data_IF_192595704002
#
_entry.id   IF_192595704002
#
_cell.length_a   1.000
_cell.length_b   1.000
_cell.length_c   1.000
_cell.angle_alpha   90.00
_cell.angle_beta   90.00
_cell.angle_gamma   90.00
#
_symmetry.space_group_name_H-M   'P 1'
#
loop_
_entity.id
_entity.type
_entity.pdbx_description
1 polymer ?
#
# COMPACT_ATOMS: atom_id res chain seq x y z
N UNK A 1 -12.98 5.12 0.17
CA UNK A 1 -12.40 5.65 1.01
C UNK A 1 -10.77 5.22 0.64
N UNK A 2 -10.07 5.93 1.51
CA UNK A 2 -8.59 5.79 1.31
C UNK A 2 -7.99 6.22 2.44
N UNK A 3 -6.46 5.42 2.81
CA UNK A 3 -5.72 5.62 4.16
C UNK A 3 -5.05 6.52 3.56
N UNK A 4 -4.50 7.51 4.45
CA UNK A 4 -3.56 8.38 4.27
C UNK A 4 -2.33 8.67 4.61
N UNK A 5 -2.19 7.30 5.59
CA UNK A 5 -0.62 7.14 6.06
C UNK A 5 0.42 5.74 4.98
N UNK A 6 -0.50 5.35 4.02
CA UNK A 6 0.14 4.38 3.20
C UNK A 6 0.99 5.32 2.33
N UNK A 7 0.23 5.02 0.97
CA UNK A 7 0.53 5.88 -0.31
C UNK A 7 0.82 6.74 -0.38
N UNK A 8 -0.07 7.96 0.16
CA UNK A 8 0.27 9.44 0.11
C UNK A 8 0.95 9.52 1.20
N UNK A 9 1.91 8.55 2.21
CA UNK A 9 2.79 8.60 3.31
C UNK A 9 2.65 9.76 4.40
N UNK A 10 0.81 9.97 4.53
CA UNK A 10 0.28 11.01 5.77
C UNK A 10 0.93 10.33 7.40
N UNK A 11 0.21 10.87 8.36
CA UNK A 11 0.50 10.48 9.46
C UNK A 11 -0.42 9.52 10.16
N UNK A 12 -0.15 8.47 10.54
CA UNK A 12 -0.62 7.24 11.38
C UNK A 12 -2.32 8.03 11.75
N UNK A 13 -3.66 6.70 11.27
CA UNK A 13 -4.67 7.22 11.44
C UNK A 13 -5.55 8.58 10.69
N UNK A 14 -4.56 8.83 9.99
CA UNK A 14 -5.26 9.75 8.63
C UNK A 14 -5.93 9.00 7.40
N UNK A 15 -6.92 9.91 7.26
CA UNK A 15 -7.49 9.08 5.78
C UNK A 15 -8.51 9.87 5.02
N UNK A 16 -9.03 9.68 3.86
CA UNK A 16 -10.09 10.35 3.22
C UNK A 16 -11.49 9.46 2.69
N UNK A 17 -12.34 10.03 2.73
CA UNK A 17 -13.64 9.71 2.06
C UNK A 17 -14.05 10.40 0.84
N UNK A 18 -14.12 10.13 -0.09
CA UNK A 18 -15.20 10.75 -1.32
C UNK A 18 -16.05 10.37 -1.65
N UNK A 19 -17.17 11.12 -1.73
CA UNK A 19 -18.21 10.97 -1.96
C UNK A 19 -19.00 11.72 -3.23
N UNK A 20 -19.16 10.64 -4.24
CA UNK A 20 -19.93 11.46 -5.53
C UNK A 20 -20.93 12.69 -4.76
N UNK A 21 -21.25 13.45 -5.60
CA UNK A 21 -22.55 14.43 -5.35
C UNK A 21 -23.51 14.13 -4.93
N UNK A 22 -24.38 13.38 -6.61
CA UNK A 22 -25.53 12.85 -6.19
C UNK A 22 -25.76 11.47 -5.77
N UNK A 23 -24.42 11.17 -4.86
CA UNK A 23 -24.91 10.27 -3.72
C UNK A 23 -25.13 10.26 -2.38
N UNK A 24 -24.80 12.17 -1.99
CA UNK A 24 -24.41 12.38 -0.74
C UNK A 24 -26.22 11.96 -0.33
N UNK A 25 -27.11 12.53 -0.76
CA UNK A 25 -28.24 12.30 -0.30
C UNK A 25 -28.79 11.12 0.12
N UNK A 26 -28.14 9.62 -0.68
CA UNK A 26 -28.85 8.49 -0.16
C UNK A 26 -27.74 7.73 0.30
N UNK A 27 -27.01 8.06 0.75
CA UNK A 27 -26.11 7.65 2.37
C UNK A 27 -26.44 7.71 3.56
N UNK A 28 -27.07 7.57 4.30
CA UNK A 28 -27.53 7.28 5.86
C UNK A 28 -26.12 7.13 6.22
N UNK A 29 -25.43 8.08 7.40
CA UNK A 29 -24.30 8.11 8.10
C UNK A 29 -24.65 6.44 9.20
N UNK A 30 -23.91 5.15 9.53
CA UNK A 30 -24.26 4.22 10.17
C UNK A 30 -24.60 4.55 11.84
N UNK A 31 -23.63 5.60 11.72
CA UNK A 31 -23.23 6.17 13.45
C UNK A 31 -23.62 7.45 13.71
N UNK A 32 -24.28 7.73 14.88
CA UNK A 32 -24.51 9.47 15.11
C UNK A 32 -23.05 9.59 15.86
N UNK A 33 -22.91 11.13 15.44
CA UNK A 33 -22.04 11.73 16.31
C UNK A 33 -22.48 12.65 17.19
N UNK A 34 -21.28 12.62 18.37
CA UNK A 34 -21.64 13.46 19.97
C UNK A 34 -21.50 14.19 20.00
N UNK A 35 -20.97 14.87 18.50
CA UNK A 35 -20.31 16.57 18.78
C UNK A 35 -21.73 17.82 18.38
N UNK A 36 -21.15 18.51 19.00
CA UNK A 36 -22.35 19.71 18.79
C UNK A 36 -22.25 20.31 17.49
N UNK A 37 -21.46 20.76 16.94
CA UNK A 37 -20.98 20.87 15.74
C UNK A 37 -21.35 19.75 14.82
N UNK A 38 -21.52 18.62 14.86
CA UNK A 38 -21.78 17.71 13.67
C UNK A 38 -23.41 17.31 14.01
N UNK A 39 -23.77 17.65 15.02
CA UNK A 39 -25.76 17.80 15.25
C UNK A 39 -25.99 19.01 14.19
N UNK A 40 -25.16 19.99 14.63
CA UNK A 40 -25.63 21.10 14.03
C UNK A 40 -25.64 21.09 12.08
N UNK A 41 -24.76 20.53 11.94
CA UNK A 41 -24.60 20.67 10.23
C UNK A 41 -25.59 18.85 9.59
N UNK A 42 -25.44 17.92 10.95
CA UNK A 42 -26.38 16.73 10.53
C UNK A 42 -27.47 17.36 10.27
N UNK A 43 -28.01 18.40 10.38
CA UNK A 43 -29.20 18.49 9.71
C UNK A 43 -29.62 19.00 8.45
N UNK A 44 -28.00 19.45 8.16
CA UNK A 44 -27.88 19.78 6.46
C UNK A 44 -27.55 18.22 5.79
N UNK A 45 -28.22 17.39 4.65
CA UNK A 45 -28.36 16.23 4.21
C UNK A 45 -26.89 16.39 3.66
N UNK A 46 -26.60 17.47 3.35
CA UNK A 46 -25.64 17.76 2.42
C UNK A 46 -23.87 17.99 2.81
N UNK A 47 -23.84 18.45 4.15
CA UNK A 47 -22.60 18.08 4.92
C UNK A 47 -22.09 16.93 5.11
N UNK A 48 -21.14 16.65 4.56
CA UNK A 48 -19.92 15.55 4.76
C UNK A 48 -19.94 15.28 6.45
N UNK A 49 -19.53 16.55 6.97
CA UNK A 49 -19.25 16.06 8.57
C UNK A 49 -20.58 14.70 9.47
N UNK A 50 -21.16 14.71 8.80
CA UNK A 50 -22.15 13.44 9.06
C UNK A 50 -21.69 12.50 9.07
N UNK A 51 -20.66 12.08 8.56
CA UNK A 51 -19.59 10.83 8.00
C UNK A 51 -18.70 10.95 9.25
N UNK A 52 -18.22 12.16 9.92
CA UNK A 52 -16.60 12.41 11.00
C UNK A 52 -17.46 12.02 12.21
N UNK A 53 -17.13 10.37 12.79
CA UNK A 53 -17.55 10.27 14.02
C UNK A 53 -16.98 11.03 15.21
N UNK A 54 -16.01 11.31 15.23
CA UNK A 54 -15.07 11.84 16.24
C UNK A 54 -14.11 13.07 16.10
N UNK A 55 -13.57 13.46 17.44
CA UNK A 55 -12.67 14.56 16.77
C UNK A 55 -11.54 14.65 16.40
N UNK A 56 -10.95 15.52 15.53
CA UNK A 56 -9.45 15.16 14.69
C UNK A 56 -8.80 15.96 15.07
N UNK A 57 -7.37 15.23 15.33
CA UNK A 57 -6.33 16.02 15.48
C UNK A 57 -6.14 17.31 14.38
N UNK A 58 -5.91 18.45 14.82
CA UNK A 58 -5.97 19.80 13.78
C UNK A 58 -4.23 19.20 13.38
N UNK A 59 -3.73 18.68 13.80
CA UNK A 59 -2.25 18.68 13.48
C UNK A 59 -1.44 17.54 12.90
N UNK A 60 -2.33 16.52 12.61
CA UNK A 60 -2.81 15.16 11.88
C UNK A 60 -3.27 15.92 10.65
N UNK A 61 -4.53 16.39 10.67
CA UNK A 61 -4.98 16.49 9.39
C UNK A 61 -3.74 17.67 9.17
N UNK A 62 -3.41 18.25 9.39
CA UNK A 62 -2.11 19.36 9.03
C UNK A 62 -1.45 18.64 7.77
N UNK A 63 -0.53 17.63 8.88
CA UNK A 63 0.18 16.68 8.17
C UNK A 63 0.48 16.18 7.01
N UNK A 64 -1.50 15.61 6.99
CA UNK A 64 -2.23 14.99 5.88
C UNK A 64 -2.00 15.81 4.52
N UNK A 65 -2.51 17.17 4.98
CA UNK A 65 -3.01 17.83 3.88
C UNK A 65 -1.36 18.14 3.56
N UNK A 66 -0.25 18.19 4.18
CA UNK A 66 0.99 18.52 3.44
C UNK A 66 1.37 16.99 2.56
N UNK A 67 1.01 16.27 2.84
CA UNK A 67 1.59 14.75 2.54
C UNK A 67 0.54 15.06 0.91
N UNK A 68 -0.42 15.35 1.02
CA UNK A 68 -1.81 15.61 -0.34
C UNK A 68 -0.99 16.60 -1.29
N UNK A 69 -0.59 17.73 -0.76
CA UNK A 69 0.57 18.66 -1.45
C UNK A 69 1.04 18.45 -1.95
N UNK A 70 2.50 17.62 -1.16
CA UNK A 70 3.53 16.98 -1.99
C UNK A 70 3.54 16.20 -2.65
N UNK A 71 2.01 15.35 -2.79
CA UNK A 71 2.03 14.59 -3.78
C UNK A 71 1.32 14.97 -4.86
N UNK A 72 0.51 16.34 -4.84
CA UNK A 72 0.08 16.91 -6.06
C UNK A 72 1.25 17.93 -6.74
N UNK A 73 2.34 18.40 -6.11
CA UNK A 73 3.41 19.00 -6.54
C UNK A 73 4.63 17.79 -7.37
N UNK A 74 4.25 16.90 -6.60
CA UNK A 74 5.37 15.84 -7.61
C UNK A 74 4.51 15.36 -9.15
N UNK A 75 2.95 15.07 -8.96
CA UNK A 75 1.89 14.96 -10.12
C UNK A 75 1.72 13.37 -9.43
N UNK A 76 0.53 12.74 -9.17
CA UNK A 76 0.13 11.86 -9.01
C UNK A 76 0.53 10.63 -10.22
N UNK A 77 0.20 11.24 -11.61
CA UNK A 77 0.97 10.59 -12.96
C UNK A 77 2.47 10.18 -12.82
N UNK A 78 3.20 11.13 -12.00
CA UNK A 78 4.48 10.41 -12.31
C UNK A 78 4.85 9.63 -10.84
N UNK A 79 4.18 10.02 -9.82
CA UNK A 79 4.02 9.11 -9.05
C UNK A 79 3.64 7.38 -9.33
N UNK A 80 2.78 7.01 -9.85
CA UNK A 80 1.76 5.64 -10.65
C UNK A 80 2.92 5.43 -11.83
N UNK A 81 3.68 6.21 -13.04
CA UNK A 81 4.58 5.47 -13.41
C UNK A 81 5.97 5.22 -13.12
N UNK A 82 6.00 5.90 -12.03
CA UNK A 82 7.60 5.64 -11.36
C UNK A 82 7.15 4.26 -10.45
N UNK A 83 6.36 4.27 -9.56
CA UNK A 83 6.05 3.12 -8.79
C UNK A 83 5.41 1.39 -9.52
N UNK A 84 4.71 2.00 -10.83
CA UNK A 84 4.44 1.04 -11.80
C UNK A 84 6.13 0.33 -12.18
N UNK A 85 6.96 1.09 -13.00
CA UNK A 85 7.96 0.73 -13.93
C UNK A 85 8.60 0.12 -12.37
N UNK A 86 9.16 0.30 -11.03
CA UNK A 86 10.18 -0.15 -10.51
C UNK A 86 9.05 -2.03 -9.98
N UNK A 87 7.88 -1.65 -10.08
CA UNK A 87 6.98 -2.72 -9.77
C UNK A 87 6.91 -3.67 -10.80
N UNK A 88 7.34 -3.71 -12.50
CA UNK A 88 7.66 -3.94 -13.14
C UNK A 88 9.01 -4.74 -13.32
N UNK A 89 9.84 -3.97 -13.70
CA UNK A 89 11.24 -4.23 -12.62
C UNK A 89 11.92 -5.58 -12.00
N UNK A 90 10.57 -5.26 -10.85
CA UNK A 90 10.55 -6.35 -9.96
C UNK A 90 9.90 -7.72 -10.56
N UNK A 91 8.87 -7.74 -11.55
CA UNK A 91 8.49 -8.75 -12.01
C UNK A 91 9.24 -9.47 -13.06
N UNK A 92 9.94 -8.49 -14.09
CA UNK A 92 10.38 -9.09 -15.37
C UNK A 92 12.23 -9.64 -14.28
N UNK A 93 12.51 -9.37 -13.61
CA UNK A 93 14.54 -9.94 -12.93
C UNK A 93 13.64 -10.97 -11.92
N UNK A 94 12.63 -11.26 -11.03
CA UNK A 94 12.11 -12.75 -10.64
C UNK A 94 11.40 -13.59 -11.44
N UNK A 95 10.77 -13.30 -12.33
CA UNK A 95 10.40 -14.26 -13.43
C UNK A 95 11.74 -14.87 -14.23
N UNK A 96 12.46 -15.13 -13.94
CA UNK A 96 13.79 -15.93 -14.94
C UNK A 96 14.27 -17.16 -13.50
N UNK A 97 14.02 -16.32 -12.08
CA UNK A 97 14.56 -16.83 -11.41
C UNK A 97 13.97 -18.39 -10.25
N UNK A 98 14.80 -19.21 -10.83
CA UNK A 98 13.71 -20.88 -10.35
C UNK A 98 13.63 -20.67 -8.93
N UNK A 99 12.05 -21.55 -8.61
CA UNK A 99 11.82 -21.67 -7.14
C UNK A 99 11.23 -20.31 -6.86
N UNK A 100 11.37 -18.93 -7.62
CA UNK A 100 10.52 -17.67 -7.46
C UNK A 100 9.14 -17.67 -8.17
N UNK A 101 8.07 -17.50 -7.37
CA UNK A 101 7.02 -17.62 -7.93
C UNK A 101 6.02 -16.61 -7.83
N UNK A 102 5.68 -15.73 -9.26
CA UNK A 102 5.14 -14.78 -9.36
C UNK A 102 3.63 -14.79 -9.00
N UNK A 103 3.17 -14.40 -7.91
CA UNK A 103 1.52 -14.22 -7.58
C UNK A 103 0.82 -13.11 -7.92
N UNK A 104 1.29 -12.08 -8.33
CA UNK A 104 0.52 -10.82 -8.47
C UNK A 104 -0.11 -10.70 -10.28
N UNK A 105 -0.50 -10.07 -10.67
CA UNK A 105 -0.89 -10.00 -12.05
C UNK A 105 0.38 -9.57 -12.78
N UNK A 106 0.45 -10.28 -14.23
CA UNK A 106 1.45 -9.60 -15.15
C UNK A 106 0.51 -8.45 -15.97
N UNK A 107 -0.83 -8.88 -16.64
CA UNK A 107 -1.21 -7.78 -17.47
C UNK A 107 -0.85 -6.06 -17.13
N UNK A 108 -0.52 -4.98 -17.74
CA UNK A 108 -0.79 -3.87 -17.66
C UNK A 108 -1.97 -3.28 -17.27
N UNK A 109 -3.22 -3.88 -17.30
CA UNK A 109 -4.20 -3.15 -16.65
C UNK A 109 -4.52 -3.53 -15.58
N UNK A 110 -3.99 -4.56 -14.91
CA UNK A 110 -4.12 -5.20 -13.52
C UNK A 110 -2.93 -5.14 -12.51
N UNK A 111 -1.83 -5.08 -13.13
CA UNK A 111 -0.60 -4.70 -12.66
C UNK A 111 -0.51 -3.19 -11.83
N UNK A 112 0.27 -2.89 -10.88
CA UNK A 112 0.44 -1.69 -9.93
C UNK A 112 2.04 -2.18 -9.08
N UNK A 113 2.42 -0.98 -8.38
CA UNK A 113 3.78 -0.99 -7.74
C UNK A 113 3.44 -2.32 -6.69
N UNK A 114 2.37 -2.72 -6.19
CA UNK A 114 2.46 -4.06 -5.68
C UNK A 114 2.69 -5.27 -6.42
N UNK A 115 3.62 -6.13 -5.87
CA UNK A 115 4.18 -7.28 -6.25
C UNK A 115 4.24 -8.58 -5.50
N UNK A 116 3.66 -9.64 -5.54
CA UNK A 116 3.42 -10.56 -4.52
C UNK A 116 4.48 -11.40 -5.08
N UNK A 117 5.19 -12.29 -4.33
CA UNK A 117 6.12 -13.44 -4.38
C UNK A 117 6.25 -14.77 -3.36
N UNK A 118 6.29 -15.99 -4.06
CA UNK A 118 6.08 -16.79 -3.49
C UNK A 118 7.22 -17.35 -3.59
N UNK A 119 8.33 -18.25 -2.29
CA UNK A 119 9.33 -18.90 -2.20
C UNK A 119 9.33 -20.68 -1.86
N UNK A 120 9.86 -21.52 -2.94
CA UNK A 120 9.44 -22.77 -2.58
C UNK A 120 10.44 -23.30 -1.85
N UNK A 121 9.73 -23.81 -0.72
CA UNK A 121 10.38 -24.62 0.42
C UNK A 121 9.98 -23.73 1.49
N UNK A 122 9.32 -22.39 1.08
CA UNK A 122 9.04 -21.17 2.55
C UNK A 122 8.08 -20.82 2.60
N UNK A 123 7.72 -20.61 4.10
CA UNK A 123 6.42 -19.76 4.34
C UNK A 123 6.42 -18.65 4.27
N UNK A 124 5.58 -17.93 4.04
CA UNK A 124 5.26 -16.43 3.83
C UNK A 124 6.11 -15.67 5.10
N UNK A 125 5.70 -16.41 6.42
CA UNK A 125 6.11 -15.65 7.53
C UNK A 125 7.90 -16.20 7.60
N UNK A 126 8.51 -17.39 7.39
CA UNK A 126 9.80 -17.39 7.50
C UNK A 126 10.73 -16.59 6.47
N UNK A 127 10.17 -16.91 5.27
CA UNK A 127 10.66 -15.68 4.23
C UNK A 127 10.59 -14.24 4.60
N UNK A 128 9.62 -13.61 5.72
CA UNK A 128 9.38 -12.17 6.00
C UNK A 128 9.98 -11.95 6.85
N UNK A 129 10.52 -12.70 7.77
CA UNK A 129 11.23 -12.20 8.95
C UNK A 129 13.10 -12.40 8.67
N UNK A 130 13.27 -13.80 7.72
CA UNK A 130 14.34 -13.65 7.06
C UNK A 130 14.73 -12.48 6.27
N UNK A 131 14.05 -12.12 5.67
CA UNK A 131 14.52 -11.04 4.68
C UNK A 131 14.27 -9.57 5.72
N UNK A 132 13.61 -9.41 6.71
CA UNK A 132 13.65 -8.60 7.55
C UNK A 132 15.16 -8.18 8.57
N UNK A 133 15.13 -9.55 8.78
CA UNK A 133 16.58 -9.57 10.00
C UNK A 133 17.56 -9.92 9.62
N UNK A 134 17.76 -10.27 8.31
CA UNK A 134 19.13 -10.88 7.38
C UNK A 134 19.56 -9.88 6.70
N UNK A 135 18.34 -9.42 5.74
CA UNK A 135 18.78 -8.18 4.96
C UNK A 135 18.22 -7.25 5.02
N UNK A 136 17.33 -6.51 6.34
CA UNK A 136 16.76 -5.51 6.59
C UNK A 136 15.39 -4.92 5.04
N UNK A 137 14.87 -6.14 4.73
CA UNK A 137 14.14 -5.90 3.31
C UNK A 137 13.08 -6.49 4.13
N UNK A 138 11.96 -5.07 4.50
CA UNK A 138 10.69 -5.02 4.93
C UNK A 138 9.70 -5.65 4.06
N UNK A 139 9.22 -6.35 3.98
CA UNK A 139 7.67 -6.86 3.37
C UNK A 139 6.37 -7.26 4.36
N UNK A 140 5.18 -7.53 3.33
CA UNK A 140 4.12 -7.82 4.37
C UNK A 140 4.03 -9.56 3.89
N UNK A 141 3.70 -10.19 4.62
CA UNK A 141 3.44 -11.52 4.28
C UNK A 141 1.83 -11.50 3.72
N UNK A 142 1.33 -12.20 2.73
CA UNK A 142 -0.02 -12.16 2.29
C UNK A 142 -0.48 -13.75 1.89
N UNK A 143 -1.45 -14.08 2.66
CA UNK A 143 -2.31 -15.60 2.41
C UNK A 143 -3.23 -15.69 1.46
N UNK A 144 -3.22 -16.64 0.80
CA UNK A 144 -4.28 -16.82 -0.22
C UNK A 144 -3.96 -15.97 -1.67
N UNK A 145 -3.29 -16.28 -2.62
CA UNK A 145 -1.68 -17.08 -2.53
C UNK A 145 -1.08 -16.79 -1.40
N UNK A 146 -0.31 -17.58 -1.17
CA UNK A 146 0.98 -18.02 0.15
C UNK A 146 2.38 -16.57 -0.41
N UNK A 147 2.57 -15.99 -0.01
CA UNK A 147 3.77 -15.38 -0.17
C UNK A 147 3.91 -13.96 0.24
N UNK A 148 5.08 -13.39 0.03
CA UNK A 148 5.83 -12.26 0.59
C UNK A 148 5.40 -10.73 -0.40
N UNK A 149 4.66 -9.55 -0.05
CA UNK A 149 4.46 -8.61 -1.27
C UNK A 149 5.16 -7.51 -0.71
N UNK A 150 5.70 -7.14 -1.90
CA UNK A 150 6.90 -6.07 -2.12
C UNK A 150 5.43 -4.75 -2.46
N UNK A 151 6.47 -3.88 -1.35
CA UNK A 151 5.67 -2.39 -2.31
C UNK A 151 6.75 -1.63 -2.81
N UNK A 152 6.61 -1.49 -4.14
CA UNK A 152 7.45 -0.19 -4.89
C UNK A 152 6.76 0.73 -4.76
N UNK A 153 7.28 2.28 -4.67
CA UNK A 153 6.78 3.32 -4.61
C UNK A 153 7.77 4.37 -4.98
N UNK A 154 7.33 5.83 -5.30
CA UNK A 154 8.23 6.17 -6.21
C UNK A 154 9.48 6.68 -5.61
N UNK A 155 9.93 6.36 -4.47
CA UNK A 155 10.47 6.85 -3.66
C UNK A 155 12.02 5.80 -3.52
N UNK A 156 11.66 4.61 -3.92
CA UNK A 156 12.73 3.58 -3.96
C UNK A 156 13.22 3.61 -5.65
N UNK A 157 14.43 2.96 -5.50
CA UNK A 157 15.31 2.71 -6.10
C UNK A 157 15.39 1.34 -7.24
N UNK A 158 15.91 1.93 -8.40
CA UNK A 158 16.00 0.34 -9.47
C UNK A 158 17.47 -0.54 -8.63
N UNK A 159 18.19 -0.20 -7.81
CA UNK A 159 19.78 -0.76 -7.12
C UNK A 159 18.40 -1.41 -5.98
N UNK A 160 17.53 -1.33 -4.81
CA UNK A 160 17.13 -1.83 -4.35
C UNK A 160 15.62 -3.15 -4.49
N UNK A 161 15.65 -2.82 -5.70
CA UNK A 161 14.69 -4.13 -6.59
C UNK A 161 15.98 -4.66 -6.90
N UNK A 162 16.90 -4.34 -7.35
CA UNK A 162 17.89 -5.56 -8.11
C UNK A 162 18.21 -6.31 -6.95
N UNK A 163 18.35 -6.16 -5.69
CA UNK A 163 19.14 -6.13 -4.21
C UNK A 163 17.92 -7.47 -3.69
N UNK A 164 16.81 -6.75 -3.87
CA UNK A 164 15.57 -8.31 -3.59
C UNK A 164 15.98 -9.47 -4.28
N UNK A 165 15.58 -9.15 -5.66
CA UNK A 165 16.06 -10.03 -6.32
C UNK A 165 17.48 -11.17 -6.37
N UNK A 166 18.53 -10.28 -6.03
CA UNK A 166 19.75 -11.09 -5.66
C UNK A 166 19.06 -12.05 -4.26
N UNK A 167 18.63 -11.52 -3.61
CA UNK A 167 18.61 -11.80 -1.99
C UNK A 167 17.42 -13.22 -2.28
N UNK A 168 16.56 -12.84 -2.65
CA UNK A 168 15.32 -14.06 -3.50
C UNK A 168 16.71 -15.24 -4.27
N UNK A 169 17.25 -15.21 -5.08
CA UNK A 169 17.84 -15.83 -5.24
C UNK A 169 18.88 -16.36 -4.30
N UNK A 170 19.75 -16.20 -3.72
CA UNK A 170 20.27 -16.49 -2.83
C UNK A 170 19.26 -17.50 -1.65
N UNK A 171 18.42 -17.12 -1.64
CA UNK A 171 17.84 -18.11 -0.91
C UNK A 171 16.84 -18.99 -1.28
N UNK A 172 16.69 -19.27 -2.79
CA UNK A 172 16.33 -20.45 -3.43
C UNK A 172 17.23 -21.75 -3.41
N UNK A 173 18.89 -20.71 -3.47
CA UNK A 173 19.68 -22.02 -3.38
C UNK A 173 20.41 -22.68 -1.82
N UNK A 174 19.33 -22.04 -0.56
CA UNK A 174 19.72 -22.32 0.63
C UNK A 174 18.11 -23.42 0.90
N UNK A 175 17.52 -22.79 0.03
CA UNK A 175 15.97 -23.86 0.53
C UNK A 175 16.20 -25.21 -0.07
N UNK A 176 17.16 -25.70 -0.62
CA UNK A 176 17.59 -26.74 -1.20
C UNK A 176 17.80 -27.98 -0.38
N UNK A 177 18.49 -27.21 0.34
CA UNK A 177 19.32 -27.70 1.33
C UNK A 177 19.22 -28.18 2.67
N UNK A 178 17.76 -28.19 3.20
CA UNK A 178 17.08 -28.31 3.96
C UNK A 178 15.85 -29.73 3.70
N UNK A 179 16.25 -30.73 3.40
CA UNK A 179 15.19 -31.87 3.40
C UNK A 179 15.96 -32.77 4.47
#
# INVERSE_FOLDING_TARGET
ALSGQKWLMGPNGTGALYIRRELRDMLEPMFSTNSLEAKRESRNRRSLARFSLVSQSPGLLAGFAESVHLANEIGIRHIEQRSMSLGNLLRDLVSPVKGCNLLSPTSSESACGLVTIGLDNWSPEDLATTLQESYNIVVRTVHGPDGVRFSTHFFNTEREVERVVEVLTQLTVRGEGVS
#
